data_IF_444022814324
#
_entry.id   IF_444022814324
#
_cell.length_a   1.000
_cell.length_b   1.000
_cell.length_c   1.000
_cell.angle_alpha   90.00
_cell.angle_beta   90.00
_cell.angle_gamma   90.00
#
_symmetry.space_group_name_H-M   'P 1'
#
loop_
_entity.id
_entity.type
_entity.pdbx_description
1 polymer ?
#
# COMPACT_ATOMS: atom_id res chain seq x y z
N UNK A 1 1.66 -4.85 -31.91
CA UNK A 1 2.20 -3.92 -31.15
C UNK A 1 1.94 -4.57 -29.25
N UNK A 2 3.66 -4.64 -28.70
CA UNK A 2 3.01 -4.98 -27.79
C UNK A 2 2.61 -3.52 -26.54
N UNK A 3 1.71 -4.84 -25.41
CA UNK A 3 1.08 -3.86 -24.47
C UNK A 3 1.51 -3.11 -23.80
N UNK A 4 1.38 -1.72 -22.95
CA UNK A 4 1.88 -0.97 -22.30
C UNK A 4 2.68 -1.70 -20.99
N UNK A 5 4.11 -1.51 -20.19
CA UNK A 5 4.48 -2.37 -19.19
C UNK A 5 3.94 -1.63 -18.25
N UNK A 6 3.74 -2.34 -17.09
CA UNK A 6 3.77 -1.88 -15.87
C UNK A 6 5.25 -1.00 -15.15
N UNK A 7 6.09 -1.35 -15.79
CA UNK A 7 7.56 -0.80 -15.71
C UNK A 7 7.59 1.05 -15.63
N UNK A 8 7.07 1.18 -16.76
CA UNK A 8 6.65 2.37 -17.31
C UNK A 8 5.81 3.45 -16.09
N UNK A 9 4.99 2.87 -15.94
CA UNK A 9 4.20 3.52 -14.80
C UNK A 9 4.37 4.01 -13.59
N UNK A 10 5.54 2.77 -13.17
CA UNK A 10 6.17 2.59 -11.87
C UNK A 10 7.44 3.94 -11.79
N UNK A 11 7.92 4.30 -13.06
CA UNK A 11 8.91 5.40 -13.21
C UNK A 11 8.29 6.70 -13.20
N UNK A 12 7.22 7.09 -13.07
CA UNK A 12 6.47 8.22 -13.08
C UNK A 12 6.10 8.90 -11.67
N UNK A 13 6.05 9.89 -11.78
CA UNK A 13 5.75 10.30 -10.34
C UNK A 13 4.38 10.76 -10.43
N UNK A 14 3.82 10.81 -8.83
CA UNK A 14 2.23 10.77 -8.29
C UNK A 14 1.56 11.87 -9.34
N UNK A 15 1.78 13.40 -9.41
CA UNK A 15 1.56 13.85 -10.03
C UNK A 15 1.43 13.96 -11.86
N UNK A 16 2.82 13.51 -12.46
CA UNK A 16 2.54 12.61 -13.55
C UNK A 16 1.88 11.69 -14.25
N UNK A 17 1.66 10.65 -13.29
CA UNK A 17 0.56 9.74 -13.10
C UNK A 17 -0.82 9.87 -13.45
N UNK A 18 -1.37 11.06 -12.55
CA UNK A 18 -2.62 11.97 -12.48
C UNK A 18 -2.58 12.22 -13.96
N UNK A 19 -1.91 13.23 -14.46
CA UNK A 19 -2.26 14.20 -15.52
C UNK A 19 -2.14 13.01 -16.78
N UNK A 20 -1.22 11.81 -16.84
CA UNK A 20 -1.04 10.81 -17.91
C UNK A 20 -2.40 9.93 -17.97
N UNK A 21 -3.33 9.33 -16.83
CA UNK A 21 -4.64 8.77 -16.82
C UNK A 21 -5.64 10.07 -17.02
N UNK A 22 -5.38 11.63 -17.44
CA UNK A 22 -6.66 12.31 -17.84
C UNK A 22 -6.47 12.44 -19.17
N UNK A 23 -5.16 12.37 -19.76
CA UNK A 23 -4.51 12.21 -20.92
C UNK A 23 -5.07 11.02 -21.52
N UNK A 24 -4.63 10.43 -21.18
CA UNK A 24 -5.37 8.74 -21.62
C UNK A 24 -6.71 8.90 -21.51
N UNK A 25 -7.63 9.28 -20.82
CA UNK A 25 -9.04 9.38 -20.70
C UNK A 25 -9.26 9.80 -21.82
N UNK A 26 -8.95 11.17 -22.18
CA UNK A 26 -9.44 11.98 -23.13
C UNK A 26 -9.17 11.06 -24.58
N UNK A 27 -8.00 10.75 -24.52
CA UNK A 27 -7.71 9.68 -26.08
C UNK A 27 -8.77 8.78 -26.20
N UNK A 28 -9.32 7.97 -25.22
CA UNK A 28 -9.89 7.02 -25.26
C UNK A 28 -11.50 7.69 -25.15
N UNK A 29 -11.80 8.59 -24.88
CA UNK A 29 -13.35 9.43 -25.49
C UNK A 29 -12.98 9.83 -26.82
N UNK A 30 -11.71 10.33 -27.20
CA UNK A 30 -11.77 10.70 -28.84
C UNK A 30 -12.15 9.75 -29.77
N UNK A 31 -11.27 7.96 -29.16
CA UNK A 31 -11.68 7.11 -30.15
C UNK A 31 -13.13 6.49 -30.07
N UNK A 32 -13.52 6.72 -29.05
CA UNK A 32 -14.72 6.31 -28.40
C UNK A 32 -15.74 7.13 -29.46
N UNK A 33 -15.96 8.77 -29.80
CA UNK A 33 -15.91 9.55 -30.84
C UNK A 33 -15.89 8.63 -32.41
N UNK A 34 -14.71 8.47 -32.24
CA UNK A 34 -14.59 7.79 -34.03
C UNK A 34 -14.81 6.70 -34.27
N UNK A 35 -15.16 5.73 -33.18
CA UNK A 35 -15.83 4.83 -33.43
C UNK A 35 -17.38 4.90 -33.60
N UNK A 36 -17.69 6.15 -33.16
CA UNK A 36 -19.23 5.97 -33.72
C UNK A 36 -19.38 6.75 -34.73
N UNK A 37 -18.21 7.17 -35.26
CA UNK A 37 -18.29 7.83 -36.96
C UNK A 37 -17.80 6.85 -38.05
N UNK A 38 -17.60 5.59 -37.54
CA UNK A 38 -17.01 4.40 -38.56
C UNK A 38 -15.98 4.88 -38.95
N UNK A 39 -15.17 5.63 -38.36
CA UNK A 39 -13.72 6.26 -39.34
C UNK A 39 -12.67 5.64 -38.70
N UNK A 40 -13.10 4.67 -37.43
CA UNK A 40 -11.68 4.04 -36.35
C UNK A 40 -10.85 3.24 -37.60
N UNK A 41 -9.45 3.41 -37.30
CA UNK A 41 -8.40 2.71 -38.13
C UNK A 41 -7.87 1.95 -37.42
N UNK A 42 -7.07 2.35 -35.70
CA UNK A 42 -7.04 1.01 -35.28
C UNK A 42 -7.79 0.95 -33.81
N UNK A 43 -8.40 -0.49 -34.02
CA UNK A 43 -9.21 -0.92 -32.66
C UNK A 43 -8.15 -1.13 -31.86
N UNK A 44 -7.19 -1.78 -31.87
CA UNK A 44 -6.47 -2.14 -30.81
C UNK A 44 -5.89 -1.10 -29.59
N UNK A 45 -5.82 0.48 -30.08
CA UNK A 45 -5.74 1.14 -29.51
C UNK A 45 -6.48 1.30 -27.83
N UNK A 46 -7.90 0.88 -28.30
CA UNK A 46 -8.99 0.89 -26.91
C UNK A 46 -8.09 -0.43 -25.85
N UNK A 47 -7.56 -1.28 -26.47
CA UNK A 47 -6.88 -2.80 -25.43
C UNK A 47 -5.55 -1.70 -24.67
N UNK A 48 -5.09 -1.10 -25.16
CA UNK A 48 -3.75 -0.52 -24.86
C UNK A 48 -3.86 0.37 -23.89
N UNK A 49 -4.87 1.43 -24.11
CA UNK A 49 -5.14 2.74 -23.50
C UNK A 49 -5.93 2.16 -22.18
N UNK A 50 -6.92 0.79 -22.05
CA UNK A 50 -7.59 0.56 -21.21
C UNK A 50 -6.24 -0.07 -20.53
N UNK A 51 -5.50 -0.66 -20.93
CA UNK A 51 -4.46 -1.42 -19.68
C UNK A 51 -3.57 -0.43 -19.18
N UNK A 52 -3.35 0.51 -20.26
CA UNK A 52 -2.33 1.66 -19.83
C UNK A 52 -2.97 2.21 -18.62
N UNK A 53 -4.19 2.50 -18.14
CA UNK A 53 -5.10 3.28 -17.20
C UNK A 53 -5.28 2.57 -16.14
N UNK A 54 -5.50 1.09 -16.16
CA UNK A 54 -5.91 0.10 -15.24
C UNK A 54 -4.26 -0.29 -14.34
N UNK A 55 -3.30 0.00 -15.14
CA UNK A 55 -2.27 -0.54 -14.82
C UNK A 55 -1.70 1.20 -13.84
N UNK A 56 -1.76 2.39 -13.97
CA UNK A 56 -1.41 3.65 -14.05
C UNK A 56 -2.59 3.68 -12.13
N UNK A 57 -3.74 3.61 -12.36
CA UNK A 57 -4.46 3.29 -11.41
C UNK A 57 -4.33 2.29 -9.90
N UNK A 58 -3.39 1.43 -10.52
CA UNK A 58 -3.12 0.08 -9.69
C UNK A 58 -1.70 0.47 -9.24
N UNK A 59 -1.16 1.17 -9.52
CA UNK A 59 0.40 2.13 -9.18
C UNK A 59 -0.16 2.64 -8.33
N UNK A 60 -0.91 4.09 -8.51
CA UNK A 60 -1.55 4.86 -7.33
C UNK A 60 -2.13 4.06 -6.16
N UNK A 61 -2.77 2.99 -6.36
CA UNK A 61 -3.62 2.56 -5.48
C UNK A 61 -2.56 1.75 -4.13
N UNK A 62 -1.66 0.91 -5.14
CA UNK A 62 -0.44 0.68 -4.00
C UNK A 62 0.50 1.84 -3.43
N UNK A 63 0.45 2.45 -4.24
CA UNK A 63 1.22 3.69 -3.21
C UNK A 63 0.54 4.37 -1.93
N UNK A 64 -0.79 4.39 -2.19
CA UNK A 64 -2.08 4.96 -1.64
C UNK A 64 -1.37 3.60 -0.23
N UNK A 65 -2.18 2.25 -0.31
CA UNK A 65 -2.14 1.44 0.98
C UNK A 65 -0.75 1.20 1.60
N UNK A 66 0.48 1.52 0.71
CA UNK A 66 1.68 1.50 1.80
C UNK A 66 1.50 2.97 2.65
N UNK A 67 1.14 4.11 2.31
CA UNK A 67 1.13 4.80 2.93
C UNK A 67 0.24 4.84 3.91
N UNK A 68 -1.18 4.26 3.40
CA UNK A 68 -2.02 4.16 4.96
C UNK A 68 -1.44 3.07 6.08
N UNK A 69 -0.43 1.79 5.51
CA UNK A 69 -0.39 0.93 6.21
C UNK A 69 0.80 1.32 7.25
N UNK A 70 2.06 2.39 6.81
CA UNK A 70 3.01 2.72 7.19
C UNK A 70 2.27 3.64 8.59
N UNK A 71 0.65 4.36 8.36
CA UNK A 71 0.43 5.22 9.44
C UNK A 71 -0.42 4.68 10.03
N UNK A 72 -0.64 3.45 10.69
CA UNK A 72 -1.56 2.27 10.99
C UNK A 72 -0.64 1.87 12.11
N UNK A 73 0.64 1.21 11.35
CA UNK A 73 2.09 1.04 12.76
C UNK A 73 2.61 1.52 13.53
N UNK A 74 2.50 2.80 13.33
CA UNK A 74 3.03 4.07 14.30
C UNK A 74 1.65 4.31 15.56
N UNK A 75 0.90 3.62 15.00
CA UNK A 75 -0.05 3.82 16.38
C UNK A 75 -0.56 2.74 17.05
N UNK A 76 0.13 1.75 17.01
CA UNK A 76 0.60 0.17 17.72
C UNK A 76 1.44 0.74 18.20
N UNK A 77 2.66 1.24 18.66
CA UNK A 77 3.62 0.92 19.00
C UNK A 77 3.91 1.97 20.15
N UNK A 78 3.39 2.84 20.97
CA UNK A 78 2.90 3.63 22.01
C UNK A 78 2.15 2.54 23.02
N UNK A 79 1.69 2.08 22.53
CA UNK A 79 0.78 1.38 23.82
C UNK A 79 1.48 0.48 24.78
N UNK A 80 3.11 0.33 24.64
CA UNK A 80 3.36 -0.95 25.53
C UNK A 80 4.72 -0.82 26.58
N UNK A 81 5.46 0.30 26.30
CA UNK A 81 6.24 0.75 27.08
C UNK A 81 6.28 1.18 28.41
N UNK A 82 4.52 1.11 29.02
CA UNK A 82 4.36 2.30 30.26
C UNK A 82 4.90 0.85 31.75
N UNK A 83 4.56 -0.50 31.14
CA UNK A 83 4.18 -1.65 32.22
C UNK A 83 5.96 -2.68 32.94
N UNK A 84 6.36 -1.91 32.85
CA UNK A 84 8.07 -2.66 33.59
C UNK A 84 8.84 -1.58 33.71
N UNK A 85 8.34 -1.57 35.44
CA UNK A 85 9.24 -0.61 36.24
C UNK A 85 8.58 -0.15 37.72
N UNK A 86 8.18 -1.52 38.46
CA UNK A 86 7.63 -1.47 39.48
C UNK A 86 7.65 -3.34 40.26
N UNK A 87 8.76 -3.37 40.28
CA UNK A 87 9.17 -4.71 40.99
C UNK A 87 10.47 -5.42 41.34
N UNK A 88 11.41 -4.42 42.17
CA UNK A 88 12.87 -4.36 42.30
C UNK A 88 12.93 -3.29 44.11
N UNK A 89 12.47 -3.68 44.96
CA UNK A 89 12.59 -3.37 46.14
C UNK A 89 11.90 -4.30 46.85
N UNK A 90 12.86 -5.72 47.26
CA UNK A 90 13.67 -5.75 48.75
C UNK A 90 14.26 -7.00 49.09
N UNK A 91 15.68 -6.81 49.65
CA UNK A 91 16.52 -7.88 49.89
C UNK A 91 17.11 -7.73 51.40
N UNK A 92 17.40 -8.47 52.00
CA UNK A 92 17.73 -10.16 52.11
C UNK A 92 17.33 -10.48 53.66
N UNK A 93 17.58 -11.91 53.93
CA UNK A 93 18.41 -12.54 54.91
C UNK A 93 17.36 -12.69 56.00
N UNK A 94 17.08 -14.17 56.44
CA UNK A 94 17.24 -14.79 58.03
C UNK A 94 16.00 -16.00 58.29
N UNK A 95 16.25 -17.40 58.24
CA UNK A 95 17.72 -17.64 58.98
C UNK A 95 16.67 -19.21 59.56
N UNK A 96 17.59 -20.19 59.77
CA UNK A 96 17.40 -21.71 59.75
C UNK A 96 15.97 -21.70 60.75
N UNK A 97 15.10 -23.06 60.60
CA UNK A 97 14.77 -23.99 61.28
C UNK A 97 13.79 -24.98 61.35
N UNK A 98 14.70 -26.17 61.35
CA UNK A 98 13.78 -27.61 61.58
C UNK A 98 12.11 -27.76 61.79
N UNK A 99 11.13 -28.68 61.71
CA UNK A 99 11.60 -29.99 61.40
C UNK A 99 10.22 -30.65 61.17
N UNK A 100 10.40 -32.17 60.25
CA UNK A 100 9.90 -32.94 60.18
C UNK A 100 9.57 -34.10 60.93
N UNK A 101 8.55 -33.69 61.13
CA UNK A 101 7.84 -35.36 62.15
C UNK A 101 6.30 -35.38 61.83
N UNK A 102 6.19 -36.61 61.52
CA UNK A 102 4.42 -37.67 62.21
C UNK A 102 3.79 -37.27 60.98
N UNK A 103 3.00 -38.03 60.16
CA UNK A 103 2.81 -39.57 60.70
C UNK A 103 2.97 -40.76 59.73
#
# INVERSE_FOLDING_TARGET
MALPKIQDARKLSDQELTDEILAAKRELFQLRMQKATRRLEKTHQFKHLRHKIGQMMTVLGERKLVATKAAQESSSTDAQTSQEQDKSVDAPASDESQSDTQE
#
